data_IF_644564381331
#
_entry.id   IF_644564381331
#
_cell.length_a   1.000
_cell.length_b   1.000
_cell.length_c   1.000
_cell.angle_alpha   90.00
_cell.angle_beta   90.00
_cell.angle_gamma   90.00
#
_symmetry.space_group_name_H-M   'P 1'
#
loop_
_entity.id
_entity.type
_entity.pdbx_description
1 polymer ?
#
# COMPACT_ATOMS: atom_id res chain seq x y z
N UNK A 1 33.68 -19.09 -18.85
CA UNK A 1 33.43 -18.53 -18.10
C UNK A 1 32.87 -17.43 -18.11
N UNK A 2 32.37 -16.60 -19.08
CA UNK A 2 31.98 -15.68 -19.54
C UNK A 2 30.29 -15.57 -19.19
N UNK A 3 30.16 -16.53 -20.04
CA UNK A 3 27.96 -16.51 -19.97
C UNK A 3 27.92 -16.74 -18.16
N UNK A 4 28.51 -17.85 -17.65
CA UNK A 4 28.62 -18.39 -16.10
C UNK A 4 28.19 -16.99 -15.04
N UNK A 5 29.41 -16.08 -15.34
CA UNK A 5 29.93 -14.69 -14.70
C UNK A 5 28.49 -13.84 -15.11
N UNK A 6 27.78 -13.86 -16.52
CA UNK A 6 26.85 -13.34 -16.60
C UNK A 6 25.77 -13.98 -16.22
N UNK A 7 25.19 -14.80 -15.70
CA UNK A 7 23.65 -15.17 -15.10
C UNK A 7 24.37 -15.04 -13.73
N UNK A 8 25.50 -15.22 -12.99
CA UNK A 8 25.46 -14.60 -11.91
C UNK A 8 25.54 -13.01 -11.42
N UNK A 9 26.04 -11.99 -12.51
CA UNK A 9 25.81 -10.50 -12.37
C UNK A 9 24.38 -10.77 -12.86
N UNK A 10 23.39 -11.11 -13.25
CA UNK A 10 22.21 -10.32 -13.44
C UNK A 10 21.50 -11.26 -12.49
N UNK A 11 21.47 -12.33 -11.94
CA UNK A 11 20.72 -12.42 -10.63
C UNK A 11 21.06 -11.82 -9.69
N UNK A 12 22.28 -11.49 -9.42
CA UNK A 12 22.69 -10.12 -8.35
C UNK A 12 21.89 -8.85 -8.74
N UNK A 13 22.09 -7.91 -9.65
CA UNK A 13 21.22 -7.20 -10.51
C UNK A 13 20.11 -7.21 -10.32
N UNK A 14 19.25 -8.20 -10.25
CA UNK A 14 17.83 -8.62 -10.51
C UNK A 14 17.66 -8.84 -9.27
N UNK A 15 17.97 -9.30 -8.07
CA UNK A 15 17.82 -9.33 -6.50
C UNK A 15 18.01 -8.09 -5.76
N UNK A 16 18.94 -7.21 -6.42
CA UNK A 16 18.99 -5.88 -6.02
C UNK A 16 18.15 -4.85 -6.33
N UNK A 17 17.48 -4.74 -7.43
CA UNK A 17 16.67 -4.33 -7.75
C UNK A 17 15.11 -4.63 -7.16
N UNK A 18 15.09 -6.14 -7.29
CA UNK A 18 14.01 -6.30 -6.44
C UNK A 18 13.73 -5.99 -4.92
N UNK A 19 15.27 -6.22 -4.29
CA UNK A 19 14.86 -5.34 -3.34
C UNK A 19 14.72 -4.20 -2.50
N UNK A 20 14.69 -3.38 -3.85
CA UNK A 20 14.70 -1.47 -3.89
C UNK A 20 13.38 -1.61 -3.75
N UNK A 21 12.42 -2.43 -4.53
CA UNK A 21 11.44 -2.43 -4.71
C UNK A 21 10.33 -2.97 -3.43
N UNK A 22 11.16 -3.74 -3.12
CA UNK A 22 10.42 -4.56 -1.52
C UNK A 22 10.36 -3.18 -0.25
N UNK A 23 11.65 -2.55 -0.37
CA UNK A 23 11.60 -1.15 0.86
C UNK A 23 10.44 0.20 0.25
N UNK A 24 10.67 0.21 -0.79
CA UNK A 24 9.20 1.30 -1.86
C UNK A 24 8.25 0.56 -1.52
N UNK A 25 8.07 -0.50 -1.20
CA UNK A 25 6.85 -1.35 -1.20
C UNK A 25 6.43 -0.91 0.25
N UNK A 26 6.92 -0.97 1.28
CA UNK A 26 7.48 -0.96 2.50
C UNK A 26 6.73 0.34 3.12
N UNK A 27 7.18 1.30 2.41
CA UNK A 27 7.27 2.84 2.72
C UNK A 27 5.71 3.24 1.66
N UNK A 28 5.80 2.47 0.92
CA UNK A 28 3.99 3.00 0.21
C UNK A 28 2.38 1.93 0.86
N UNK A 29 2.86 1.21 1.88
CA UNK A 29 2.17 0.24 2.74
C UNK A 29 2.19 1.49 3.99
N UNK A 30 3.08 2.06 4.49
CA UNK A 30 3.11 2.64 5.54
C UNK A 30 2.42 4.59 5.43
N UNK A 31 2.84 4.73 4.29
CA UNK A 31 2.18 6.36 3.90
C UNK A 31 0.24 5.98 3.92
N UNK A 32 0.18 5.03 3.08
CA UNK A 32 -1.01 4.65 2.65
C UNK A 32 -1.78 4.15 4.24
N UNK A 33 -0.97 3.51 5.17
CA UNK A 33 -1.27 3.30 6.51
C UNK A 33 -2.01 4.65 6.96
N UNK A 34 -0.87 5.64 7.25
CA UNK A 34 -1.06 6.57 7.79
C UNK A 34 -2.20 7.88 7.09
N UNK A 35 -2.36 7.96 5.54
CA UNK A 35 -3.49 8.52 4.78
C UNK A 35 -4.58 8.41 5.17
N UNK A 36 -4.77 6.44 5.11
CA UNK A 36 -6.31 6.09 5.49
C UNK A 36 -6.87 6.29 7.44
N UNK A 37 -5.67 6.25 7.63
CA UNK A 37 -6.12 6.64 9.42
C UNK A 37 -6.32 8.06 9.41
N UNK A 38 -5.48 8.86 8.94
CA UNK A 38 -5.96 10.34 8.72
C UNK A 38 -7.53 10.33 8.12
N UNK A 39 -7.29 9.73 7.01
CA UNK A 39 -8.55 10.00 6.39
C UNK A 39 -10.16 9.64 7.04
N UNK A 40 -9.78 8.76 7.66
CA UNK A 40 -10.93 8.05 8.66
C UNK A 40 -11.03 8.34 9.56
N UNK A 41 -10.12 9.30 10.28
CA UNK A 41 -10.60 10.48 11.46
C UNK A 41 -11.21 11.77 11.36
N UNK A 42 -10.76 12.44 9.74
CA UNK A 42 -11.71 13.51 9.00
C UNK A 42 -13.09 12.92 8.70
N UNK A 43 -13.37 11.74 8.48
CA UNK A 43 -14.81 11.39 8.24
C UNK A 43 -15.49 11.15 9.43
N UNK A 44 -14.95 10.54 10.41
CA UNK A 44 -16.03 10.29 11.46
C UNK A 44 -16.41 11.35 12.64
N UNK A 45 -16.16 12.84 11.59
CA UNK A 45 -16.60 14.01 12.53
C UNK A 45 -16.24 13.96 13.98
N UNK A 46 -14.83 13.79 13.98
CA UNK A 46 -14.37 13.76 15.71
C UNK A 46 -14.41 15.22 16.16
N UNK A 47 -15.59 15.68 16.84
CA UNK A 47 -15.25 17.02 17.35
C UNK A 47 -13.82 18.28 17.43
N UNK A 48 -12.99 16.96 17.41
CA UNK A 48 -12.12 18.03 17.78
C UNK A 48 -10.55 17.71 16.26
N UNK A 49 -11.21 16.71 15.38
CA UNK A 49 -10.24 16.58 14.81
C UNK A 49 -10.18 17.68 13.19
N UNK A 50 -11.43 17.69 13.27
CA UNK A 50 -12.09 18.81 11.79
C UNK A 50 -11.15 20.26 12.31
N UNK A 51 -11.72 21.11 13.23
CA UNK A 51 -10.81 22.21 13.72
C UNK A 51 -9.48 22.20 13.51
N UNK A 52 -8.91 20.62 14.60
CA UNK A 52 -7.31 20.90 14.16
C UNK A 52 -6.87 20.83 12.36
N UNK A 53 -7.41 19.92 11.97
CA UNK A 53 -7.05 20.16 10.28
C UNK A 53 -6.76 21.60 9.81
N UNK A 54 -8.48 22.38 10.50
CA UNK A 54 -8.03 24.20 10.28
C UNK A 54 -6.85 24.94 10.36
N UNK A 55 -6.62 24.55 12.17
CA UNK A 55 -5.72 25.04 12.55
C UNK A 55 -4.58 24.81 12.18
N UNK A 56 -4.44 23.57 11.67
CA UNK A 56 -2.68 23.62 10.83
C UNK A 56 -2.63 24.32 9.59
N UNK A 57 -3.89 24.17 8.69
CA UNK A 57 -3.84 24.26 7.42
C UNK A 57 -3.64 26.18 7.42
N UNK A 58 -4.54 26.89 8.92
CA UNK A 58 -4.02 27.85 8.80
C UNK A 58 -2.60 28.51 9.09
N UNK A 59 -2.07 27.83 10.17
CA UNK A 59 -0.64 27.77 10.22
C UNK A 59 0.29 27.52 8.99
N UNK A 60 0.43 26.93 7.80
CA UNK A 60 0.73 26.46 7.28
C UNK A 60 0.89 27.73 6.02
N UNK A 61 -0.54 28.59 6.32
CA UNK A 61 -0.89 29.80 5.31
C UNK A 61 -0.23 31.12 6.36
N UNK A 62 0.65 30.52 6.86
CA UNK A 62 0.64 31.70 8.14
C UNK A 62 -0.60 32.35 8.83
N UNK A 63 -1.19 32.58 8.50
CA UNK A 63 -2.93 33.26 9.38
C UNK A 63 -3.05 33.19 10.48
N UNK A 64 -3.07 34.28 11.10
CA UNK A 64 -2.59 34.44 12.44
C UNK A 64 -4.00 35.54 13.23
N UNK A 65 -5.28 35.94 12.62
CA UNK A 65 -6.35 36.36 12.82
C UNK A 65 -7.30 35.28 13.17
N UNK A 66 -7.85 35.19 14.33
CA UNK A 66 -8.54 34.08 15.20
C UNK A 66 -9.83 33.91 14.72
N UNK A 67 -10.58 35.78 14.04
CA UNK A 67 -12.00 35.51 13.78
C UNK A 67 -11.66 35.23 12.24
N UNK A 68 -10.49 34.67 11.69
CA UNK A 68 -10.52 34.42 10.21
C UNK A 68 -10.12 33.22 10.13
N UNK A 69 -9.66 32.54 10.95
CA UNK A 69 -9.27 31.01 11.89
C UNK A 69 -10.85 30.06 12.14
N UNK A 70 -12.20 31.07 12.74
CA UNK A 70 -13.37 30.73 12.44
C UNK A 70 -14.29 30.78 11.81
N UNK A 71 -14.03 31.65 10.59
CA UNK A 71 -14.99 31.85 9.37
C UNK A 71 -13.99 30.69 8.59
N UNK A 72 -13.22 30.27 8.66
CA UNK A 72 -12.47 28.87 7.80
C UNK A 72 -13.08 27.97 8.35
N UNK A 73 -13.15 27.82 9.63
CA UNK A 73 -13.84 26.27 10.63
C UNK A 73 -14.98 25.98 9.62
N UNK A 74 -15.99 26.96 9.88
CA UNK A 74 -17.35 27.21 9.28
C UNK A 74 -17.53 26.52 7.55
N UNK A 75 -16.55 27.66 7.11
CA UNK A 75 -16.47 27.69 5.57
C UNK A 75 -15.67 26.50 4.79
N UNK A 76 -14.80 25.75 5.96
CA UNK A 76 -14.07 24.75 5.11
C UNK A 76 -14.65 24.04 4.09
N UNK A 77 -14.40 23.30 3.04
CA UNK A 77 -14.83 22.31 1.90
C UNK A 77 -13.88 20.78 2.64
N UNK A 78 -14.39 20.30 3.96
CA UNK A 78 -13.98 19.04 3.92
C UNK A 78 -14.54 17.92 3.01
N UNK A 79 -15.29 17.97 2.26
CA UNK A 79 -16.27 17.29 1.61
C UNK A 79 -14.97 16.98 0.15
N UNK A 80 -14.46 18.10 -0.47
CA UNK A 80 -13.62 18.23 -1.07
C UNK A 80 -12.46 17.48 -1.08
N UNK A 81 -11.38 17.24 0.55
CA UNK A 81 -10.35 17.34 0.69
C UNK A 81 -10.95 15.49 1.03
N UNK A 82 -12.09 15.02 1.83
CA UNK A 82 -12.21 13.67 1.79
C UNK A 82 -11.98 13.26 0.43
N UNK A 83 -12.91 13.85 -0.81
CA UNK A 83 -12.68 13.00 -2.23
C UNK A 83 -10.98 13.60 -2.63
N UNK A 84 -10.37 14.36 -2.57
CA UNK A 84 -8.77 14.08 -2.55
C UNK A 84 -8.56 12.91 -2.31
N UNK A 85 -8.56 12.38 -1.21
CA UNK A 85 -7.95 11.57 -0.05
C UNK A 85 -8.41 10.32 -0.73
N UNK A 86 -9.62 10.35 -1.49
CA UNK A 86 -10.00 9.04 -2.11
C UNK A 86 -8.77 8.46 -3.26
N UNK A 87 -9.16 9.44 -4.04
CA UNK A 87 -8.07 9.10 -5.00
C UNK A 87 -6.82 8.95 -4.69
N UNK A 88 -5.84 9.83 -3.45
CA UNK A 88 -4.82 9.37 -3.16
C UNK A 88 -4.50 8.17 -2.75
N UNK A 89 -5.61 7.79 -2.17
CA UNK A 89 -5.82 6.33 -1.66
C UNK A 89 -6.21 5.07 -2.56
N UNK A 90 -6.55 5.59 -3.30
CA UNK A 90 -6.63 4.72 -4.95
C UNK A 90 -5.32 4.58 -5.71
N UNK A 91 -4.72 5.58 -6.03
CA UNK A 91 -3.13 5.88 -6.71
C UNK A 91 -2.43 4.73 -5.84
N UNK A 92 -2.11 4.70 -4.22
CA UNK A 92 -1.66 4.11 -3.38
C UNK A 92 -1.70 2.48 -2.95
N UNK A 93 -3.20 2.26 -3.57
CA UNK A 93 -3.65 0.96 -3.44
C UNK A 93 -2.99 0.08 -4.63
N UNK A 94 -3.35 0.91 -5.83
CA UNK A 94 -3.02 0.92 -7.27
C UNK A 94 -1.41 0.41 -6.98
N UNK A 95 -0.39 1.30 -6.57
CA UNK A 95 0.99 1.22 -6.55
C UNK A 95 1.81 0.23 -5.38
N UNK A 96 0.62 0.14 -4.24
CA UNK A 96 0.88 -0.95 -3.51
C UNK A 96 0.60 -2.28 -4.15
N UNK A 97 -0.45 -2.77 -4.76
CA UNK A 97 -0.67 -3.90 -5.82
C UNK A 97 0.22 -4.16 -7.03
N UNK A 98 0.86 -3.15 -8.00
CA UNK A 98 1.85 -3.46 -9.04
C UNK A 98 3.27 -3.77 -8.05
N UNK A 99 3.75 -3.02 -6.92
CA UNK A 99 5.00 -3.37 -6.24
C UNK A 99 5.07 -5.02 -6.24
N UNK A 100 4.06 -4.91 -5.31
CA UNK A 100 3.45 -6.38 -4.59
C UNK A 100 3.83 -7.77 -5.54
N UNK A 101 3.06 -7.32 -6.82
CA UNK A 101 2.98 -8.04 -7.87
C UNK A 101 4.23 -8.24 -8.53
N UNK A 102 4.96 -7.04 -8.65
CA UNK A 102 6.35 -7.17 -9.37
C UNK A 102 7.42 -8.45 -8.89
N UNK A 103 7.71 -7.73 -7.46
CA UNK A 103 8.27 -8.29 -6.39
C UNK A 103 7.92 -10.12 -6.58
N UNK A 104 6.85 -10.44 -6.50
CA UNK A 104 6.34 -11.82 -6.82
C UNK A 104 7.21 -12.33 -8.20
N UNK A 105 6.70 -11.82 -9.35
CA UNK A 105 7.24 -11.64 -10.61
C UNK A 105 8.85 -12.22 -10.39
N UNK A 106 9.56 -11.27 -10.19
CA UNK A 106 10.39 -11.62 -9.54
C UNK A 106 11.45 -12.78 -8.94
N UNK A 107 10.94 -12.84 -7.89
CA UNK A 107 11.08 -13.99 -7.19
C UNK A 107 10.92 -15.24 -7.41
N UNK A 108 9.91 -15.82 -8.82
CA UNK A 108 9.05 -16.49 -10.11
C UNK A 108 10.85 -16.45 -10.58
N UNK A 109 11.12 -15.85 -11.07
CA UNK A 109 12.04 -15.59 -12.18
C UNK A 109 13.57 -15.93 -11.86
N UNK A 110 13.82 -15.19 -10.52
CA UNK A 110 15.54 -16.24 -9.68
C UNK A 110 15.34 -16.94 -9.06
N UNK A 111 13.87 -17.70 -9.07
CA UNK A 111 13.77 -19.23 -8.22
C UNK A 111 14.38 -20.20 -9.86
N UNK A 112 14.03 -19.83 -10.97
CA UNK A 112 14.16 -20.05 -12.22
C UNK A 112 15.72 -20.08 -12.53
N UNK A 113 16.11 -18.77 -12.70
CA UNK A 113 17.51 -18.79 -12.82
C UNK A 113 18.77 -19.75 -11.66
N UNK A 114 18.49 -19.67 -10.22
CA UNK A 114 18.59 -20.54 -9.55
C UNK A 114 19.09 -21.75 -9.90
N UNK A 115 17.79 -22.29 -10.34
CA UNK A 115 18.28 -23.96 -11.05
C UNK A 115 18.89 -23.64 -12.03
N UNK A 116 19.67 -22.78 -12.90
CA UNK A 116 19.98 -23.06 -13.78
C UNK A 116 21.95 -22.93 -13.39
N UNK A 117 21.66 -22.03 -12.17
CA UNK A 117 22.99 -21.26 -11.93
C UNK A 117 23.38 -22.93 -10.86
N UNK A 118 22.66 -23.71 -10.19
CA UNK A 118 22.88 -24.46 -9.66
C UNK A 118 23.49 -25.96 -10.36
N UNK A 119 22.37 -25.91 -11.74
CA UNK A 119 22.86 -27.30 -12.53
C UNK A 119 24.30 -26.99 -13.57
N UNK A 120 24.83 -25.52 -13.58
CA UNK A 120 25.83 -25.01 -13.95
C UNK A 120 26.77 -25.25 -13.39
N UNK A 121 26.94 -25.00 -12.00
CA UNK A 121 27.59 -25.15 -10.61
C UNK A 121 28.19 -26.76 -9.98
N UNK A 122 27.44 -27.44 -10.62
CA UNK A 122 26.81 -28.68 -10.24
C UNK A 122 26.48 -28.86 -8.47
N UNK A 123 26.10 -28.00 -7.79
CA UNK A 123 25.70 -28.01 -6.48
C UNK A 123 24.07 -28.56 -6.15
N UNK A 124 24.31 -28.93 -5.24
CA UNK A 124 23.30 -29.81 -4.91
C UNK A 124 22.68 -29.06 -4.24
N UNK A 125 20.98 -29.34 -4.79
CA UNK A 125 19.70 -28.83 -4.07
C UNK A 125 19.15 -28.59 -3.12
N UNK A 126 19.83 -29.03 -2.60
CA UNK A 126 20.39 -28.63 -0.58
C UNK A 126 20.94 -27.52 0.10
N UNK A 127 22.13 -27.20 -1.07
CA UNK A 127 23.39 -26.15 -0.98
C UNK A 127 22.49 -24.64 0.05
N UNK A 128 23.21 -24.26 0.75
CA UNK A 128 22.78 -23.14 1.77
C UNK A 128 23.12 -21.73 0.65
N UNK A 129 23.39 -21.58 -0.63
CA UNK A 129 23.95 -20.82 -1.38
C UNK A 129 22.93 -19.71 -2.52
N UNK A 130 21.79 -20.06 -1.83
CA UNK A 130 20.54 -19.65 -1.93
C UNK A 130 19.41 -19.46 -0.89
N UNK A 131 19.21 -18.07 -0.19
CA UNK A 131 18.76 -18.41 1.42
C UNK A 131 17.29 -17.87 1.03
N UNK A 132 16.90 -16.50 -0.03
CA UNK A 132 16.03 -15.79 0.38
C UNK A 132 15.12 -15.72 -1.01
N UNK A 133 15.14 -17.25 -1.84
CA UNK A 133 14.29 -16.84 -2.97
C UNK A 133 13.94 -18.00 -4.02
N UNK A 134 14.89 -19.19 -3.51
CA UNK A 134 14.50 -20.10 -3.76
C UNK A 134 13.76 -21.59 -2.76
N UNK A 135 13.23 -22.76 -2.91
CA UNK A 135 12.40 -23.99 -2.43
C UNK A 135 12.81 -23.73 -0.69
N UNK A 136 13.92 -23.02 -0.78
CA UNK A 136 14.53 -22.93 0.93
C UNK A 136 13.92 -22.20 2.11
N UNK A 137 13.47 -21.37 1.03
CA UNK A 137 12.53 -20.03 1.89
C UNK A 137 11.11 -20.48 2.23
N UNK A 138 10.68 -20.78 0.72
CA UNK A 138 9.14 -21.10 1.12
C UNK A 138 9.20 -22.43 1.88
N UNK A 139 9.89 -23.67 2.69
CA UNK A 139 10.00 -24.28 3.07
C UNK A 139 10.03 -24.06 3.98
N UNK A 140 10.58 -23.42 4.46
CA UNK A 140 10.92 -22.77 5.90
C UNK A 140 10.27 -21.47 6.18
N UNK A 141 9.64 -20.85 5.74
CA UNK A 141 8.59 -19.94 6.07
C UNK A 141 8.02 -20.11 7.51
N UNK A 142 8.32 -19.14 8.52
CA UNK A 142 7.82 -19.18 9.93
C UNK A 142 6.43 -18.69 9.87
N UNK A 143 5.97 -19.50 10.76
CA UNK A 143 4.16 -19.34 11.24
C UNK A 143 4.14 -17.30 11.05
N UNK A 144 4.84 -17.25 12.03
CA UNK A 144 5.12 -16.16 12.56
C UNK A 144 5.25 -14.75 11.23
N UNK A 145 6.15 -14.94 10.32
CA UNK A 145 6.21 -14.76 9.29
C UNK A 145 4.74 -14.05 8.00
N UNK A 146 4.28 -15.13 7.99
CA UNK A 146 2.64 -15.59 7.64
C UNK A 146 1.69 -14.65 8.45
N UNK A 147 2.09 -14.41 10.11
CA UNK A 147 0.72 -13.69 11.14
C UNK A 147 1.32 -12.42 10.83
N UNK A 148 2.34 -12.01 10.34
CA UNK A 148 3.08 -10.67 10.22
C UNK A 148 2.81 -9.95 9.15
N UNK A 149 2.06 -10.89 8.05
CA UNK A 149 2.00 -10.41 6.52
C UNK A 149 0.04 -9.99 6.58
N UNK A 150 -0.21 -11.14 7.41
CA UNK A 150 -2.11 -10.94 7.95
C UNK A 150 -2.34 -10.29 8.72
N UNK A 151 -1.63 -9.70 9.27
CA UNK A 151 -1.72 -8.13 10.39
C UNK A 151 -2.12 -7.28 9.42
N UNK A 152 -0.63 -6.95 8.88
CA UNK A 152 -0.92 -5.60 7.86
C UNK A 152 -2.43 -5.82 6.85
N UNK A 153 -2.57 -6.88 6.40
CA UNK A 153 -3.97 -7.13 5.07
C UNK A 153 -4.76 -6.64 6.61
N UNK A 154 -5.22 -7.00 7.11
CA UNK A 154 -6.21 -6.94 8.37
C UNK A 154 -6.60 -5.35 8.78
N UNK A 155 -5.42 -4.91 9.20
CA UNK A 155 -5.57 -3.53 9.69
C UNK A 155 -5.46 -2.62 8.38
N UNK A 156 -5.00 -2.97 7.50
CA UNK A 156 -5.06 -1.95 6.35
C UNK A 156 -6.82 -2.33 5.70
N UNK A 157 -7.39 -3.39 6.04
CA UNK A 157 -8.63 -3.89 5.62
C UNK A 157 -9.76 -3.48 6.22
N UNK A 158 -9.87 -2.82 7.78
CA UNK A 158 -10.72 -2.72 8.41
C UNK A 158 -10.33 -1.14 8.75
N UNK A 159 -9.35 -0.11 8.08
CA UNK A 159 -8.98 1.08 8.07
C UNK A 159 -10.19 1.36 6.42
N UNK A 160 -9.70 0.91 5.70
CA UNK A 160 -10.70 0.62 4.04
C UNK A 160 -11.88 0.90 4.00
N UNK A 161 -11.98 -0.15 4.64
CA UNK A 161 -13.60 -0.29 4.96
C UNK A 161 -14.39 0.73 5.53
N UNK A 162 -13.81 0.89 7.01
CA UNK A 162 -14.15 1.86 7.38
C UNK A 162 -14.26 3.60 7.00
N UNK A 163 -13.46 3.67 6.38
CA UNK A 163 -12.96 5.67 5.41
C UNK A 163 -13.79 4.88 4.55
N UNK A 164 -14.18 3.91 3.28
CA UNK A 164 -14.67 4.12 2.38
C UNK A 164 -16.61 4.16 2.52
N UNK A 165 -16.61 3.31 3.62
CA UNK A 165 -18.12 3.08 3.67
C UNK A 165 -18.59 4.17 4.36
N UNK A 166 -17.82 4.99 5.50
CA UNK A 166 -18.13 6.48 6.29
C UNK A 166 -18.11 7.08 5.23
N UNK A 167 -17.61 7.50 4.34
CA UNK A 167 -17.54 8.30 2.95
C UNK A 167 -18.85 8.46 2.04
N UNK A 168 -19.20 7.34 1.81
CA UNK A 168 -20.64 6.87 1.24
C UNK A 168 -21.71 6.94 1.94
N UNK A 169 -20.91 6.77 2.81
CA UNK A 169 -22.62 6.86 3.73
C UNK A 169 -22.77 8.67 3.83
N UNK A 170 -21.84 9.16 4.04
CA UNK A 170 -21.96 10.67 3.87
C UNK A 170 -22.09 11.64 2.87
N UNK A 171 -21.71 10.94 1.49
CA UNK A 171 -22.15 11.46 0.46
C UNK A 171 -23.67 11.22 0.12
N UNK A 172 -24.14 10.42 0.28
CA UNK A 172 -25.28 9.34 0.37
C UNK A 172 -26.30 10.36 0.99
N UNK A 173 -26.06 10.95 2.58
CA UNK A 173 -26.72 11.55 3.55
C UNK A 173 -26.78 13.32 2.98
N UNK A 174 -26.05 13.65 2.51
CA UNK A 174 -25.75 15.06 1.78
C UNK A 174 -26.33 15.42 0.47
N UNK A 175 -26.67 14.53 0.27
CA UNK A 175 -27.75 14.48 -1.42
C UNK A 175 -26.73 15.15 -2.67
N UNK A 176 -26.02 14.52 -2.26
CA UNK A 176 -24.57 14.52 -3.18
C UNK A 176 -24.53 14.00 -4.56
N UNK A 177 -25.25 13.58 -5.39
CA UNK A 177 -25.27 12.29 -5.76
C UNK A 177 -24.16 12.37 -7.48
N UNK A 178 -23.40 12.86 -7.90
CA UNK A 178 -22.44 13.50 -8.92
C UNK A 178 -21.50 12.70 -8.05
N UNK A 179 -21.22 13.20 -6.74
CA UNK A 179 -19.61 13.00 -6.08
C UNK A 179 -20.14 11.79 -5.60
N UNK A 180 -21.37 11.37 -5.10
CA UNK A 180 -21.45 9.52 -5.22
C UNK A 180 -21.04 8.88 -5.59
N UNK A 181 -21.37 9.12 -7.00
CA UNK A 181 -21.02 8.02 -7.84
C UNK A 181 -19.64 7.70 -8.25
N UNK A 182 -18.99 8.85 -8.47
CA UNK A 182 -17.50 9.10 -8.24
C UNK A 182 -16.81 8.48 -7.22
N UNK A 183 -17.07 8.56 -6.18
CA UNK A 183 -16.61 7.94 -5.07
C UNK A 183 -16.91 6.38 -4.86
N UNK A 184 -17.96 6.09 -5.58
CA UNK A 184 -18.47 4.84 -5.92
C UNK A 184 -17.53 3.97 -6.30
N UNK A 185 -17.32 4.39 -7.61
CA UNK A 185 -16.76 4.13 -8.75
C UNK A 185 -15.20 4.29 -8.06
N UNK A 186 -14.63 5.09 -7.49
CA UNK A 186 -13.48 4.93 -7.13
C UNK A 186 -13.33 3.80 -5.53
N UNK A 187 -14.30 3.92 -4.92
CA UNK A 187 -14.31 2.79 -3.97
C UNK A 187 -13.87 1.27 -4.34
N UNK A 188 -15.32 1.01 -5.70
CA UNK A 188 -15.12 -0.34 -6.06
C UNK A 188 -13.28 -0.59 -6.43
N UNK A 189 -12.65 0.11 -7.35
CA UNK A 189 -11.54 0.16 -7.99
C UNK A 189 -10.76 -0.40 -6.48
N UNK A 190 -10.49 0.98 -5.29
CA UNK A 190 -9.47 0.28 -4.22
C UNK A 190 -10.36 -0.87 -3.64
N UNK A 191 -11.04 -1.44 -3.72
CA UNK A 191 -11.36 -2.62 -2.89
C UNK A 191 -11.34 -3.77 -3.86
N UNK A 192 -11.72 -3.81 -5.29
CA UNK A 192 -10.66 -4.83 -5.93
C UNK A 192 -9.30 -4.75 -5.93
N UNK A 193 -8.40 -3.47 -5.77
CA UNK A 193 -7.20 -3.94 -5.96
C UNK A 193 -6.33 -4.18 -4.39
N UNK A 194 -7.44 -4.03 -3.65
CA UNK A 194 -7.49 -4.38 -2.25
C UNK A 194 -7.05 -5.99 -1.93
N UNK A 195 -8.30 -6.52 -2.43
CA UNK A 195 -8.30 -7.84 -2.34
C UNK A 195 -7.31 -8.39 -3.93
N UNK A 196 -7.41 -7.85 -5.01
CA UNK A 196 -5.64 -8.57 -5.45
C UNK A 196 -4.31 -8.52 -5.16
N UNK A 197 -4.67 -7.70 -4.16
CA UNK A 197 -3.37 -7.28 -3.65
C UNK A 197 -3.21 -8.28 -1.99
N UNK A 198 -4.42 -8.75 -1.24
CA UNK A 198 -4.78 -9.67 -0.41
C UNK A 198 -4.05 -11.37 -0.87
N UNK A 199 -5.02 -11.33 -2.17
CA UNK A 199 -4.32 -12.71 -3.02
C UNK A 199 -3.14 -13.16 -2.90
N UNK A 200 -2.66 -11.98 -4.04
CA UNK A 200 -1.21 -12.13 -4.16
C UNK A 200 -0.22 -12.05 -3.01
N UNK A 201 -0.69 -11.39 -1.76
CA UNK A 201 0.19 -11.55 -0.49
C UNK A 201 0.24 -13.03 0.14
N UNK A 202 -0.79 -13.66 -0.08
CA UNK A 202 -1.28 -14.72 0.47
C UNK A 202 -0.57 -16.18 -0.26
N UNK A 203 -0.83 -15.87 -1.59
CA UNK A 203 -0.76 -16.90 -2.42
C UNK A 203 0.28 -17.78 -2.36
N UNK A 204 1.03 -18.31 -1.84
CA UNK A 204 2.42 -19.57 -2.23
C UNK A 204 3.01 -19.46 -3.46
#
# INVERSE_FOLDING_TARGET
MQEKELLVEHYHKTYDLTFSIWESRNRTLLILLAVVGFSTLLTFNVSEAQPLLVDIIAKLCGITDTMRIGELRQSFPYGIIQSIFIIIVFYLMLNLYHKTSFIRRSYRYLSGVEVDIRAALNLSASSVSFTREGEFYNKNRSLTALMTGLSYVLILGILLVSFLGMRLRTDFMTHQMYIFWVDLALTVGISYFFIAYSCVSFKK
#
